data_IF_032023481054
#
_entry.id   IF_032023481054
#
_cell.length_a   1.000
_cell.length_b   1.000
_cell.length_c   1.000
_cell.angle_alpha   90.00
_cell.angle_beta   90.00
_cell.angle_gamma   90.00
#
_symmetry.space_group_name_H-M   'P 1'
#
loop_
_entity.id
_entity.type
_entity.pdbx_description
1 polymer ?
#
# COMPACT_ATOMS: atom_id res chain seq x y z
N UNK A 1 4.65 -6.39 -18.77
CA UNK A 1 3.91 -5.52 -17.24
C UNK A 1 4.77 -4.57 -17.63
N UNK A 2 3.62 -3.32 -18.42
CA UNK A 2 4.56 -2.01 -18.50
C UNK A 2 4.10 -1.29 -16.86
N UNK A 3 5.22 -0.44 -15.90
CA UNK A 3 4.86 -0.01 -15.42
C UNK A 3 3.65 1.18 -14.90
N UNK A 4 3.37 1.37 -16.23
CA UNK A 4 2.29 2.51 -16.32
C UNK A 4 0.71 1.91 -15.91
N UNK A 5 0.57 0.30 -15.73
CA UNK A 5 -0.42 -0.46 -15.56
C UNK A 5 -0.33 -0.80 -14.18
N UNK A 6 0.40 -0.47 -12.96
CA UNK A 6 0.66 -0.39 -11.91
C UNK A 6 0.18 1.05 -10.99
N UNK A 7 -1.06 1.08 -10.06
CA UNK A 7 -1.11 2.25 -9.35
C UNK A 7 -0.88 1.38 -7.30
N UNK A 8 -0.25 2.02 -7.12
CA UNK A 8 -0.19 2.25 -5.47
C UNK A 8 -1.10 3.38 -4.86
N UNK A 9 -1.96 2.42 -4.18
CA UNK A 9 -2.80 3.14 -3.36
C UNK A 9 -2.42 3.08 -1.57
N UNK A 10 -2.14 4.37 -1.36
CA UNK A 10 -1.68 3.66 0.17
C UNK A 10 -2.54 5.40 0.91
N UNK A 11 -2.65 5.33 2.41
CA UNK A 11 -3.37 6.44 2.89
C UNK A 11 -2.06 7.15 3.67
N UNK A 12 -1.08 7.52 2.82
CA UNK A 12 -0.29 8.92 3.03
C UNK A 12 -0.10 8.72 4.98
N UNK A 13 -0.25 7.63 5.72
CA UNK A 13 0.42 8.05 6.81
C UNK A 13 2.07 7.48 7.34
N UNK A 14 2.71 8.09 8.12
CA UNK A 14 4.08 8.16 8.53
C UNK A 14 4.51 6.15 8.52
N UNK A 15 5.49 5.98 7.94
CA UNK A 15 6.45 4.54 8.00
C UNK A 15 6.15 3.59 6.61
N UNK A 16 5.39 3.11 6.74
CA UNK A 16 4.93 2.50 5.40
C UNK A 16 4.09 2.73 4.18
N UNK A 17 3.34 3.54 4.69
CA UNK A 17 2.15 3.85 3.96
C UNK A 17 3.14 5.43 2.66
N UNK A 18 3.97 5.90 3.81
CA UNK A 18 4.62 6.81 2.90
C UNK A 18 5.94 6.28 2.05
N UNK A 19 6.56 5.17 2.59
CA UNK A 19 7.58 4.38 1.91
C UNK A 19 7.16 3.90 0.50
N UNK A 20 5.73 3.08 0.72
CA UNK A 20 5.02 2.96 -0.57
C UNK A 20 4.95 4.08 -1.44
N UNK A 21 4.35 5.31 -1.21
CA UNK A 21 4.21 6.44 -2.17
C UNK A 21 6.06 6.70 -2.88
N UNK A 22 6.70 6.95 -1.85
CA UNK A 22 7.92 7.10 -2.29
C UNK A 22 8.70 6.14 -3.38
N UNK A 23 8.56 4.79 -3.19
CA UNK A 23 8.77 3.65 -3.55
C UNK A 23 8.35 3.47 -5.10
N UNK A 24 6.85 4.06 -5.47
CA UNK A 24 6.01 4.37 -6.59
C UNK A 24 6.80 5.64 -7.61
N UNK A 25 6.99 6.78 -6.49
CA UNK A 25 7.20 7.92 -6.97
C UNK A 25 8.68 7.33 -7.95
N UNK A 26 9.67 6.68 -7.63
CA UNK A 26 11.46 6.54 -7.33
C UNK A 26 10.93 5.54 -9.09
N UNK A 27 10.16 4.89 -8.87
CA UNK A 27 9.64 3.67 -10.18
C UNK A 27 8.88 4.16 -11.16
N UNK A 28 8.49 5.41 -11.23
CA UNK A 28 7.55 5.72 -12.01
C UNK A 28 6.35 5.31 -12.37
N UNK A 29 6.10 4.78 -10.95
CA UNK A 29 4.86 4.25 -11.00
C UNK A 29 3.03 5.26 -10.58
N UNK A 30 1.81 4.85 -11.21
CA UNK A 30 0.96 5.45 -10.27
C UNK A 30 0.83 5.58 -9.16
N UNK A 31 0.33 6.49 -8.48
CA UNK A 31 -0.24 6.28 -7.01
C UNK A 31 -1.32 7.74 -6.71
N UNK A 32 -1.83 6.90 -5.40
CA UNK A 32 -2.73 7.56 -4.96
C UNK A 32 -3.54 7.33 -3.73
N UNK A 33 -4.23 7.54 -2.81
CA UNK A 33 -5.01 7.17 -2.38
C UNK A 33 -6.00 8.10 -1.58
N UNK A 34 -6.87 7.91 -0.18
CA UNK A 34 -7.79 8.87 0.71
C UNK A 34 -6.74 8.75 1.55
N UNK A 35 -6.57 10.36 2.07
CA UNK A 35 -6.46 10.34 3.50
C UNK A 35 -7.28 10.63 4.34
N UNK A 36 -7.18 11.31 5.84
CA UNK A 36 -8.49 11.63 6.30
C UNK A 36 -8.75 12.83 5.97
N UNK A 37 -9.90 13.42 6.32
CA UNK A 37 -10.28 15.10 6.42
C UNK A 37 -9.51 15.90 7.43
N UNK A 38 -8.94 17.01 6.87
CA UNK A 38 -8.14 17.39 7.31
C UNK A 38 -6.56 17.11 7.21
N UNK A 39 -6.28 16.16 6.17
CA UNK A 39 -4.61 15.86 5.63
C UNK A 39 -4.08 14.93 7.30
N UNK A 40 -4.62 14.66 7.96
CA UNK A 40 -3.97 14.40 8.89
C UNK A 40 -3.14 12.71 8.92
N UNK A 41 -1.80 12.68 10.02
CA UNK A 41 -1.00 11.91 9.91
C UNK A 41 -1.01 11.89 11.20
N UNK A 42 -0.60 10.63 11.82
CA UNK A 42 -0.17 10.07 13.11
C UNK A 42 0.92 11.79 14.15
N UNK A 43 1.73 11.61 12.50
CA UNK A 43 2.59 12.83 13.27
C UNK A 43 2.58 13.84 12.82
N UNK A 44 1.31 14.54 12.34
CA UNK A 44 0.99 15.84 11.79
C UNK A 44 -0.03 15.72 10.75
N UNK A 45 0.55 16.39 9.83
CA UNK A 45 0.21 16.62 8.32
C UNK A 45 0.69 15.86 7.27
N UNK A 46 -0.25 15.19 6.21
CA UNK A 46 0.08 14.61 4.90
C UNK A 46 0.90 15.89 4.39
N UNK A 47 2.74 15.39 4.03
CA UNK A 47 3.11 16.38 3.02
C UNK A 47 2.97 16.82 1.86
N UNK A 48 3.04 18.09 1.25
CA UNK A 48 2.49 19.01 0.09
C UNK A 48 3.15 18.07 -1.09
N UNK A 49 3.80 17.07 -0.85
CA UNK A 49 4.68 16.26 -1.61
C UNK A 49 3.59 15.38 -2.52
N UNK A 50 2.94 14.98 -1.49
CA UNK A 50 1.72 13.50 -2.10
C UNK A 50 0.29 14.24 -1.93
N UNK A 51 0.45 15.28 -1.59
CA UNK A 51 -1.04 15.93 -1.97
C UNK A 51 -1.31 15.80 -3.40
N UNK A 52 -0.90 16.59 -3.66
CA UNK A 52 -1.43 16.77 -5.66
C UNK A 52 -2.30 15.33 -5.97
N UNK A 53 -1.88 14.26 -5.74
CA UNK A 53 -2.41 12.84 -6.15
C UNK A 53 -3.23 12.06 -4.96
N UNK A 54 -3.59 13.08 -3.76
CA UNK A 54 -3.91 12.19 -2.80
C UNK A 54 -5.57 12.50 -2.45
N UNK A 55 -6.68 12.20 -2.30
CA UNK A 55 -8.20 12.38 -2.29
C UNK A 55 -8.32 12.27 -0.71
N UNK A 56 -9.08 13.47 -0.10
CA UNK A 56 -9.66 13.63 1.09
C UNK A 56 -10.62 13.38 1.29
N UNK A 57 -10.61 12.30 2.54
CA UNK A 57 -11.83 11.99 2.80
C UNK A 57 -12.60 12.66 3.56
N UNK A 58 -14.23 12.63 3.86
CA UNK A 58 -15.48 13.36 4.21
C UNK A 58 -15.15 13.16 5.81
N UNK A 59 -14.87 12.29 6.27
CA UNK A 59 -15.09 12.05 7.68
C UNK A 59 -13.13 11.91 8.52
N UNK A 60 -13.02 12.64 9.23
CA UNK A 60 -11.73 12.62 10.10
C UNK A 60 -11.73 10.97 10.64
N UNK A 61 -12.17 10.69 10.24
CA UNK A 61 -12.10 9.11 10.97
C UNK A 61 -11.11 8.14 10.11
N UNK A 62 -10.17 7.91 10.61
CA UNK A 62 -9.25 6.75 10.13
C UNK A 62 -9.33 5.41 9.34
N UNK A 63 -10.76 4.85 9.93
CA UNK A 63 -11.36 3.83 9.65
C UNK A 63 -11.71 4.15 8.18
N UNK A 64 -13.06 5.35 7.67
CA UNK A 64 -13.91 5.36 6.63
C UNK A 64 -12.40 5.53 5.30
N UNK A 65 -11.11 6.20 5.58
CA UNK A 65 -10.35 6.40 4.44
C UNK A 65 -9.72 4.38 4.32
N UNK A 66 -9.39 4.33 5.13
CA UNK A 66 -8.86 2.96 5.04
C UNK A 66 -9.50 2.30 4.21
N UNK A 67 -10.95 1.90 4.78
CA UNK A 67 -11.85 1.27 4.11
C UNK A 67 -12.41 1.78 2.45
N UNK A 68 -12.03 3.06 2.16
CA UNK A 68 -12.22 3.65 1.20
C UNK A 68 -11.08 3.11 0.11
N UNK A 69 -9.80 2.94 0.58
CA UNK A 69 -8.77 2.43 0.09
C UNK A 69 -8.42 1.17 -0.35
N UNK A 70 -9.10 -0.10 0.55
CA UNK A 70 -9.35 -1.66 0.38
C UNK A 70 -10.15 -1.32 -0.86
N UNK A 71 -11.06 -0.92 -0.73
CA UNK A 71 -12.09 -0.68 -1.64
C UNK A 71 -11.98 -0.07 -3.15
N UNK A 72 -10.86 1.13 -3.18
CA UNK A 72 -10.65 0.95 -4.64
C UNK A 72 -9.06 0.19 -5.17
N UNK A 73 -8.64 -0.75 -4.52
CA UNK A 73 -7.58 -1.03 -4.57
C UNK A 73 -8.30 -3.09 -5.10
N UNK A 74 -7.53 -3.71 -5.80
CA UNK A 74 -7.15 -4.66 -6.52
C UNK A 74 -7.25 -5.97 -5.41
N UNK A 75 -5.67 -5.40 -4.59
CA UNK A 75 -4.98 -6.11 -4.04
C UNK A 75 -4.48 -5.40 -2.83
N UNK A 76 -4.10 -6.07 -1.41
CA UNK A 76 -3.74 -5.11 -0.29
C UNK A 76 -2.65 -5.91 0.30
N UNK A 77 -1.27 -5.35 0.46
CA UNK A 77 -0.07 -5.58 1.18
C UNK A 77 -0.47 -5.31 2.34
N UNK A 78 -0.31 -5.95 3.38
CA UNK A 78 -0.03 -5.23 4.98
C UNK A 78 0.94 -5.59 5.37
N UNK A 79 1.95 -4.77 5.85
CA UNK A 79 3.07 -5.23 6.26
C UNK A 79 2.84 -4.91 8.07
N UNK A 80 3.57 -5.73 8.42
CA UNK A 80 3.67 -5.28 10.28
C UNK A 80 4.68 -5.90 10.55
N UNK A 81 4.86 -5.24 11.99
CA UNK A 81 6.57 -5.59 13.20
C UNK A 81 5.68 -6.16 14.09
N UNK A 82 4.13 -7.09 14.28
CA UNK A 82 3.95 -7.25 15.68
C UNK A 82 2.58 -8.45 15.18
N UNK A 83 2.57 -9.55 15.87
CA UNK A 83 1.72 -10.69 15.58
C UNK A 83 0.86 -10.57 17.39
N UNK A 84 -0.38 -10.80 17.72
CA UNK A 84 -0.91 -10.23 16.50
C UNK A 84 -1.12 -9.31 16.32
N UNK A 85 -1.92 -9.08 14.85
CA UNK A 85 -2.60 -7.83 14.44
C UNK A 85 -3.19 -7.06 15.24
N UNK A 86 -3.02 -5.96 15.31
CA UNK A 86 -4.13 -4.77 16.31
C UNK A 86 -4.41 -3.65 15.74
N UNK A 87 -4.93 -2.79 15.99
CA UNK A 87 -5.43 -1.27 15.65
C UNK A 87 -5.62 -1.45 14.05
N UNK A 88 -4.83 0.02 13.33
CA UNK A 88 -5.37 -0.25 12.17
C UNK A 88 -4.95 -1.36 10.71
N UNK A 89 -3.89 -2.09 11.31
CA UNK A 89 -3.73 -2.83 10.51
C UNK A 89 -4.52 -3.99 10.33
N UNK A 90 -5.13 -4.48 11.70
CA UNK A 90 -6.27 -5.68 11.61
C UNK A 90 -7.40 -4.80 11.16
N UNK A 91 -7.84 -4.07 11.34
CA UNK A 91 -9.03 -3.39 10.63
C UNK A 91 -8.56 -3.32 9.00
N UNK A 92 -7.40 -2.75 8.46
CA UNK A 92 -7.74 -3.40 7.27
C UNK A 92 -7.45 -4.49 6.96
N UNK A 93 -7.44 -5.72 7.56
CA UNK A 93 -7.31 -6.46 6.89
C UNK A 93 -8.69 -7.49 7.25
N UNK A 94 -9.64 -7.11 8.22
CA UNK A 94 -11.17 -7.36 8.28
C UNK A 94 -11.81 -6.26 7.41
N UNK A 95 -11.51 -5.54 7.01
CA UNK A 95 -11.96 -4.69 5.33
C UNK A 95 -11.49 -5.60 4.14
N UNK A 96 -10.42 -6.05 4.16
CA UNK A 96 -10.22 -6.80 2.77
C UNK A 96 -11.21 -8.48 2.84
N UNK A 97 -11.42 -8.43 4.30
CA UNK A 97 -12.30 -9.96 4.31
C UNK A 97 -13.26 -10.21 3.89
N UNK A 98 -14.15 -8.74 4.45
CA UNK A 98 -15.71 -8.30 4.59
C UNK A 98 -15.82 -7.95 2.95
N UNK A 99 -14.85 -7.45 1.83
CA UNK A 99 -15.39 -6.88 0.48
C UNK A 99 -14.30 -8.01 -0.56
N UNK A 100 -14.29 -9.34 0.38
CA UNK A 100 -13.78 -10.04 -0.45
C UNK A 100 -12.18 -10.00 -1.51
N UNK A 101 -11.74 -9.12 -0.65
CA UNK A 101 -10.25 -8.64 -1.50
C UNK A 101 -8.94 -9.17 -1.38
N UNK A 102 -8.58 -9.77 -1.92
CA UNK A 102 -7.19 -10.62 -1.87
C UNK A 102 -5.95 -9.41 -1.07
N UNK A 103 -5.38 -10.17 -0.21
CA UNK A 103 -4.67 -9.66 0.49
C UNK A 103 -3.62 -10.81 0.98
N UNK A 104 -2.79 -9.91 1.43
CA UNK A 104 -1.06 -10.74 2.24
C UNK A 104 -0.76 -9.81 2.89
N UNK A 105 -0.24 -10.91 4.61
CA UNK A 105 0.53 -9.91 5.27
C UNK A 105 1.71 -10.81 6.13
N UNK A 106 2.63 -9.93 6.15
CA UNK A 106 3.93 -10.26 5.89
C UNK A 106 4.82 -9.30 6.98
N UNK A 107 5.71 -9.96 7.77
CA UNK A 107 6.10 -9.17 8.97
C UNK A 107 7.41 -8.89 8.72
N UNK A 108 7.94 -7.87 8.81
CA UNK A 108 9.39 -6.45 8.64
C UNK A 108 10.13 -8.27 9.15
N UNK A 109 10.49 -8.94 9.99
CA UNK A 109 11.10 -9.61 10.83
C UNK A 109 11.53 -11.15 10.00
N UNK A 110 10.58 -11.58 9.11
CA UNK A 110 10.19 -12.15 8.38
C UNK A 110 11.63 -12.63 6.95
N UNK A 111 12.51 -13.65 7.28
CA UNK A 111 13.59 -13.75 6.09
C UNK A 111 12.93 -13.54 4.88
N UNK A 112 12.12 -14.29 4.69
CA UNK A 112 11.38 -14.49 3.37
C UNK A 112 10.07 -13.69 2.63
N UNK A 113 10.33 -12.43 3.54
CA UNK A 113 8.99 -11.38 3.43
C UNK A 113 9.29 -10.72 1.94
N UNK A 114 10.19 -10.71 1.29
CA UNK A 114 10.29 -10.29 0.12
C UNK A 114 10.35 -11.40 -0.93
N UNK A 115 10.43 -12.63 -1.06
CA UNK A 115 9.89 -13.89 -1.55
C UNK A 115 8.80 -13.77 -1.44
N UNK A 116 8.05 -13.74 -0.20
CA UNK A 116 6.44 -14.13 -0.44
C UNK A 116 5.53 -12.66 -1.14
N UNK A 117 5.91 -12.19 -0.90
CA UNK A 117 5.44 -10.58 -1.38
C UNK A 117 5.45 -10.83 -3.27
N UNK A 118 6.40 -11.31 -3.64
CA UNK A 118 7.19 -11.38 -4.95
C UNK A 118 6.20 -12.15 -5.76
N UNK A 119 6.07 -13.30 -4.84
CA UNK A 119 5.35 -14.44 -5.40
C UNK A 119 3.86 -14.44 -5.43
N UNK A 120 3.50 -13.66 -4.32
CA UNK A 120 1.82 -13.46 -4.27
C UNK A 120 1.72 -12.30 -5.30
N UNK A 121 2.39 -10.95 -5.65
CA UNK A 121 2.31 -10.06 -7.03
C UNK A 121 2.17 -11.11 -8.45
N UNK A 122 3.33 -12.17 -8.42
CA UNK A 122 2.83 -12.45 -9.44
C UNK A 122 1.70 -13.16 -10.04
N UNK A 123 0.66 -13.59 -8.90
CA UNK A 123 -0.40 -14.10 -9.37
C UNK A 123 -1.09 -13.02 -10.16
N UNK A 124 -1.30 -11.88 -9.57
CA UNK A 124 -2.08 -10.83 -10.36
C UNK A 124 -1.49 -10.52 -11.51
N UNK A 125 -0.28 -11.13 -11.70
CA UNK A 125 0.34 -10.14 -13.23
C UNK A 125 -0.05 -11.57 -14.20
N UNK A 126 -0.14 -12.83 -13.49
CA UNK A 126 -1.04 -13.68 -14.51
C UNK A 126 -1.99 -13.39 -14.60
N UNK A 127 -3.04 -13.67 -13.99
CA UNK A 127 -4.63 -13.42 -14.25
C UNK A 127 -5.04 -12.00 -14.76
N UNK A 128 -4.06 -10.65 -14.76
CA UNK A 128 -4.28 -9.17 -15.47
C UNK A 128 -3.91 -9.17 -16.87
N UNK A 129 -3.60 -9.90 -17.70
CA UNK A 129 -2.88 -9.78 -18.60
C UNK A 129 -4.64 -9.54 -19.70
N UNK A 130 -5.60 -9.52 -18.81
CA UNK A 130 -6.75 -9.00 -19.56
C UNK A 130 -8.05 -7.75 -19.16
N UNK A 131 -7.17 -7.10 -17.79
CA UNK A 131 -7.73 -6.13 -17.77
C UNK A 131 -6.97 -5.09 -17.62
N UNK A 132 -7.40 -3.79 -17.95
CA UNK A 132 -6.38 -2.56 -17.99
C UNK A 132 -6.65 -1.42 -16.75
N UNK A 133 -5.88 -2.16 -15.69
CA UNK A 133 -5.58 -1.36 -14.59
C UNK A 133 -5.57 -1.95 -13.47
N UNK A 134 -4.24 -2.50 -12.67
CA UNK A 134 -4.53 -2.63 -11.31
C UNK A 134 -3.75 -1.83 -9.91
N UNK A 135 -4.84 -1.85 -9.17
CA UNK A 135 -4.70 -1.05 -8.01
C UNK A 135 -4.01 -1.76 -6.52
N UNK A 136 -2.96 -1.84 -5.98
CA UNK A 136 -2.32 -2.46 -4.83
C UNK A 136 -2.22 -1.03 -3.55
N UNK A 137 -2.82 -1.31 -2.65
CA UNK A 137 -2.69 -1.02 -1.50
C UNK A 137 -1.78 -1.36 -0.45
N UNK A 138 -0.92 -0.79 0.24
CA UNK A 138 0.19 -0.79 0.92
C UNK A 138 -0.10 -0.28 2.16
N UNK A 139 -0.10 -1.09 3.19
CA UNK A 139 -0.32 -0.53 4.79
C UNK A 139 0.41 -1.38 5.89
N UNK A 140 1.50 -0.57 6.58
CA UNK A 140 1.77 -0.38 7.95
C UNK A 140 3.31 0.43 7.97
N UNK A 141 3.18 0.31 9.60
CA UNK A 141 4.04 1.36 10.01
C UNK A 141 5.27 1.08 11.11
N UNK A 142 6.28 1.26 10.21
CA UNK A 142 8.07 1.30 10.66
C UNK A 142 8.68 0.42 8.76
N UNK A 143 9.24 1.50 8.21
CA UNK A 143 10.64 0.78 7.95
C UNK A 143 10.08 0.43 6.30
N UNK A 144 9.79 1.26 5.49
CA UNK A 144 9.72 1.28 3.71
C UNK A 144 11.21 0.31 3.24
N UNK A 145 12.22 -0.20 3.49
CA UNK A 145 13.33 -0.59 3.14
C UNK A 145 13.03 -2.03 2.19
N UNK A 146 11.76 -2.78 2.30
CA UNK A 146 11.49 -3.96 1.18
C UNK A 146 11.36 -3.53 -0.18
N UNK A 147 10.49 -2.54 -0.19
CA UNK A 147 10.24 -1.95 -1.68
C UNK A 147 11.27 -1.38 -2.19
N UNK A 148 12.15 -0.55 -1.77
CA UNK A 148 13.16 0.43 -2.26
C UNK A 148 14.69 -0.40 -2.44
N UNK A 149 14.60 -1.71 -2.33
CA UNK A 149 15.65 -2.36 -2.21
C UNK A 149 16.39 -2.99 -3.45
N UNK A 150 15.43 -2.21 -4.55
CA UNK A 150 15.70 -2.94 -5.84
C UNK A 150 15.88 -2.36 -6.95
N UNK A 151 16.74 -0.56 -6.92
CA UNK A 151 17.14 -0.43 -7.92
C UNK A 151 18.99 -0.51 -8.09
N UNK A 152 18.95 -1.68 -7.63
CA UNK A 152 20.37 -2.16 -7.51
C UNK A 152 21.00 -2.90 -8.03
N UNK A 153 19.96 -4.24 -9.04
CA UNK A 153 19.94 -5.32 -10.14
C UNK A 153 19.77 -5.51 -11.01
N UNK A 154 20.21 -4.17 -12.28
CA UNK A 154 19.84 -4.45 -13.52
C UNK A 154 20.56 -3.48 -14.13
N UNK A 155 22.15 -3.66 -13.85
CA UNK A 155 23.00 -3.01 -14.77
C UNK A 155 24.53 -4.18 -14.95
N UNK A 156 24.38 -5.21 -15.65
CA UNK A 156 25.42 -5.87 -15.93
C UNK A 156 25.06 -6.69 -17.42
#
# INVERSE_FOLDING_TARGET
>A
MKASEIKIVSGAQTGVDQGALHAAIDLGLEWGGWVPKGWRTENGTVGALYRPKMKEHASTNYLGRTRRNVADSHATLIITNSYPLSGGTLKTRIFCQEMMRSHLVVSLGEADATAKVRAWLAQFFTVFHLSHHSSLMLLDQEKASLVASRSEVGSS
#
